data_IF_942641532362
#
_entry.id   IF_942641532362
#
_cell.length_a   1.000
_cell.length_b   1.000
_cell.length_c   1.000
_cell.angle_alpha   90.00
_cell.angle_beta   90.00
_cell.angle_gamma   90.00
#
_symmetry.space_group_name_H-M   'P 1'
#
loop_
_entity.id
_entity.type
_entity.pdbx_description
1 polymer ?
#
# COMPACT_ATOMS: atom_id res chain seq x y z
N UNK A 1 -15.84 -7.88 -21.66
CA UNK A 1 -14.99 -7.25 -21.60
C UNK A 1 -14.34 -6.62 -20.30
N UNK A 2 -13.07 -7.04 -20.51
CA UNK A 2 -12.03 -6.83 -19.18
C UNK A 2 -11.41 -5.30 -19.51
N UNK A 3 -11.22 -4.76 -18.63
CA UNK A 3 -10.87 -3.37 -18.36
C UNK A 3 -9.21 -3.57 -17.39
N UNK A 4 -8.87 -3.01 -18.11
CA UNK A 4 -7.21 -2.62 -17.16
C UNK A 4 -6.96 -1.26 -16.91
N UNK A 5 -7.31 -1.34 -15.46
CA UNK A 5 -7.35 0.39 -14.91
C UNK A 5 -6.33 0.83 -14.14
N UNK A 6 -5.11 1.53 -14.50
CA UNK A 6 -4.09 2.21 -13.63
C UNK A 6 -5.01 2.64 -12.29
N UNK A 7 -4.26 2.32 -11.44
CA UNK A 7 -4.24 3.04 -10.41
C UNK A 7 -3.22 3.20 -9.33
N UNK A 8 -3.14 4.92 -8.77
CA UNK A 8 -2.15 5.68 -8.31
C UNK A 8 -2.27 4.69 -6.83
N UNK A 9 -1.12 4.78 -6.19
CA UNK A 9 -0.62 3.67 -5.24
C UNK A 9 0.34 4.53 -4.17
N UNK A 10 -0.12 5.45 -2.69
CA UNK A 10 0.89 5.98 -1.59
C UNK A 10 1.54 4.20 -0.84
N UNK A 11 3.37 4.21 -0.93
CA UNK A 11 3.55 3.29 0.08
C UNK A 11 4.84 4.41 0.47
N UNK A 12 4.15 4.36 2.22
CA UNK A 12 5.26 5.12 2.87
C UNK A 12 6.02 3.95 4.19
N UNK A 13 7.26 3.41 3.46
CA UNK A 13 7.95 2.30 4.49
C UNK A 13 8.33 3.14 5.77
N UNK A 14 8.45 2.64 6.83
CA UNK A 14 8.72 2.77 7.94
C UNK A 14 9.50 1.80 9.26
N UNK A 15 10.65 1.83 9.84
CA UNK A 15 11.34 0.93 10.32
C UNK A 15 10.44 0.00 10.97
N UNK A 16 9.71 0.74 11.76
CA UNK A 16 8.63 0.41 12.91
C UNK A 16 7.68 0.67 13.46
N UNK A 17 6.74 0.40 14.00
CA UNK A 17 5.28 1.17 14.15
C UNK A 17 5.37 1.76 15.44
N UNK A 18 6.12 2.28 16.24
CA UNK A 18 6.52 3.10 16.95
C UNK A 18 6.94 4.34 15.78
N UNK A 19 8.03 4.62 15.01
CA UNK A 19 7.92 5.43 14.12
C UNK A 19 6.81 5.87 12.93
N UNK A 20 5.92 4.97 12.96
CA UNK A 20 5.25 4.86 11.95
C UNK A 20 4.25 5.65 12.53
N UNK A 21 3.93 5.73 14.16
CA UNK A 21 2.76 6.51 14.64
C UNK A 21 3.19 8.12 14.96
N UNK A 22 4.34 7.81 15.07
CA UNK A 22 4.91 9.89 15.20
C UNK A 22 4.94 9.93 13.74
N UNK A 23 5.13 9.49 12.59
CA UNK A 23 5.15 10.23 11.31
C UNK A 23 3.60 9.75 10.79
N UNK A 24 2.95 9.59 11.27
CA UNK A 24 1.40 9.54 10.69
C UNK A 24 0.62 10.57 10.30
N UNK A 25 1.20 11.57 10.40
CA UNK A 25 0.90 12.54 9.80
C UNK A 25 0.88 13.26 8.28
N UNK A 26 2.32 12.41 7.79
CA UNK A 26 2.73 12.49 6.34
C UNK A 26 1.76 11.44 5.62
N UNK A 27 1.70 10.33 6.08
CA UNK A 27 0.50 9.44 5.63
C UNK A 27 -0.91 10.16 5.30
N UNK A 28 -1.51 10.65 6.47
CA UNK A 28 -2.62 11.08 6.65
C UNK A 28 -3.06 12.27 5.43
N UNK A 29 -1.20 13.03 5.27
CA UNK A 29 -1.61 14.02 4.12
C UNK A 29 -1.85 13.28 2.64
N UNK A 30 -1.15 12.27 2.38
CA UNK A 30 -1.30 11.66 1.56
C UNK A 30 -2.88 10.74 0.94
N UNK A 31 -3.34 10.17 2.36
CA UNK A 31 -4.83 10.22 2.57
C UNK A 31 -5.32 11.18 1.76
N UNK A 32 -5.07 12.01 2.41
CA UNK A 32 -6.31 13.32 1.78
C UNK A 32 -6.50 14.01 0.68
N UNK A 33 -5.02 13.69 0.56
CA UNK A 33 -4.62 14.39 -0.83
C UNK A 33 -5.33 14.84 -2.51
N UNK A 34 -5.99 13.30 -2.14
CA UNK A 34 -6.87 13.39 -3.29
C UNK A 34 -6.05 12.61 -4.86
N UNK A 35 -4.69 12.50 -4.15
CA UNK A 35 -4.05 12.05 -5.56
C UNK A 35 -3.82 10.55 -5.84
N UNK A 36 -4.16 9.73 -4.38
CA UNK A 36 -3.60 8.19 -4.59
C UNK A 36 -5.34 7.51 -4.39
N UNK A 37 -5.56 6.32 -4.83
CA UNK A 37 -6.58 5.91 -4.99
C UNK A 37 -6.54 4.79 -3.83
N UNK A 38 -5.45 4.81 -3.00
CA UNK A 38 -5.40 3.79 -2.10
C UNK A 38 -3.56 4.06 -1.43
N UNK A 39 -3.47 4.08 0.03
CA UNK A 39 -2.45 4.39 0.83
C UNK A 39 -2.30 3.61 1.91
N UNK A 40 -1.33 3.31 1.97
CA UNK A 40 -0.23 2.33 2.93
C UNK A 40 0.79 2.82 3.78
N UNK A 41 1.20 1.83 4.74
CA UNK A 41 2.11 1.95 5.57
C UNK A 41 2.91 0.73 5.52
N UNK A 42 4.18 0.49 4.91
CA UNK A 42 4.86 -0.45 5.45
C UNK A 42 5.99 -1.11 6.38
N UNK A 43 5.87 -1.85 7.21
CA UNK A 43 6.79 -1.75 8.18
C UNK A 43 7.93 -2.79 8.29
N UNK A 44 8.80 -2.21 7.40
CA UNK A 44 10.05 -3.33 7.56
C UNK A 44 10.65 -4.53 7.89
N UNK A 45 11.03 -3.90 10.18
CA UNK A 45 11.25 -4.66 10.56
C UNK A 45 9.87 -5.41 12.27
N UNK A 46 8.71 -6.15 12.16
CA UNK A 46 8.29 -6.10 13.09
C UNK A 46 8.68 -6.73 14.31
N UNK A 47 10.13 -7.47 14.49
CA UNK A 47 10.47 -8.23 15.84
C UNK A 47 11.23 -6.79 16.54
N UNK A 48 10.77 -5.73 15.97
CA UNK A 48 11.33 -4.62 17.00
C UNK A 48 10.41 -4.07 17.50
N UNK A 49 9.52 -4.01 17.12
CA UNK A 49 7.85 -3.31 17.18
C UNK A 49 7.07 -4.37 19.03
N UNK A 50 6.76 -2.91 19.59
CA UNK A 50 6.11 -3.46 20.62
C UNK A 50 4.75 -3.76 20.60
N UNK A 51 4.25 -4.65 20.65
CA UNK A 51 2.88 -5.35 20.43
C UNK A 51 1.43 -3.93 20.74
N UNK A 52 1.78 -3.14 21.87
CA UNK A 52 1.04 -2.32 21.90
C UNK A 52 1.23 -1.52 20.59
N UNK A 53 1.98 -0.53 20.27
CA UNK A 53 2.14 0.26 19.33
C UNK A 53 1.87 -0.27 17.82
N UNK A 54 1.96 -1.28 17.66
CA UNK A 54 1.54 -2.20 16.40
C UNK A 54 -0.08 -1.95 16.63
N UNK A 55 -0.88 -2.63 17.75
CA UNK A 55 -2.04 -3.01 17.71
C UNK A 55 -2.53 -1.58 17.37
N UNK A 56 -2.18 -0.09 17.99
CA UNK A 56 -2.41 1.20 18.03
C UNK A 56 -3.11 1.35 16.60
N UNK A 57 -1.23 1.75 15.86
CA UNK A 57 -1.15 1.56 14.66
C UNK A 57 -2.40 0.85 13.90
N UNK A 58 -2.99 0.00 13.94
CA UNK A 58 -3.67 -1.13 13.28
C UNK A 58 -5.02 -0.35 13.72
N UNK A 59 -5.47 0.11 14.43
CA UNK A 59 -7.28 1.24 15.05
C UNK A 59 -6.55 1.53 14.26
N UNK A 60 -5.78 3.04 14.41
CA UNK A 60 -5.55 3.87 13.69
C UNK A 60 -5.35 3.90 12.23
N UNK A 61 -4.99 2.96 11.24
CA UNK A 61 -4.87 2.73 10.12
C UNK A 61 -6.78 2.19 9.63
N UNK A 62 -6.98 1.72 10.35
CA UNK A 62 -8.35 1.11 10.20
C UNK A 62 -9.26 2.19 9.87
N UNK A 63 -9.65 3.37 10.99
CA UNK A 63 -10.19 4.16 10.92
C UNK A 63 -10.02 5.22 10.28
N UNK A 64 -8.81 5.46 9.34
CA UNK A 64 -8.81 6.51 8.32
C UNK A 64 -8.96 5.89 7.24
N UNK A 65 -9.17 4.32 6.85
CA UNK A 65 -8.65 3.91 5.19
C UNK A 65 -7.40 3.55 5.18
N UNK A 66 -6.13 3.33 5.97
CA UNK A 66 -5.19 3.15 5.44
C UNK A 66 -4.62 1.86 5.47
N UNK A 67 -3.77 1.11 4.72
CA UNK A 67 -3.23 0.01 5.03
C UNK A 67 -2.16 -0.24 5.41
N UNK A 68 -1.66 -1.20 5.68
CA UNK A 68 -0.69 -1.46 6.66
C UNK A 68 -0.35 -3.11 6.39
N UNK A 69 0.69 -2.86 5.49
CA UNK A 69 1.73 -4.15 5.05
C UNK A 69 3.13 -3.88 5.96
N UNK A 70 3.68 -5.91 6.15
CA UNK A 70 4.83 -5.83 7.15
C UNK A 70 5.58 -6.75 6.09
N UNK A 71 7.20 -6.66 5.61
CA UNK A 71 8.00 -6.94 4.79
C UNK A 71 8.49 -5.86 3.80
N UNK A 72 9.22 -6.44 2.79
CA UNK A 72 9.75 -5.63 1.81
C UNK A 72 10.13 -5.15 1.79
N UNK A 73 11.47 -4.65 0.74
CA UNK A 73 12.34 -3.04 1.16
C UNK A 73 11.83 -2.01 1.33
N UNK A 74 12.60 -0.85 1.61
CA UNK A 74 12.71 0.53 1.87
C UNK A 74 12.15 0.79 0.43
N UNK A 75 11.53 1.89 0.14
CA UNK A 75 11.22 2.42 -1.24
C UNK A 75 10.71 1.54 -2.43
N UNK A 76 10.48 0.19 -2.32
CA UNK A 76 10.25 -0.94 -3.29
C UNK A 76 8.89 -0.77 -3.48
N UNK A 77 8.34 -0.86 -4.86
CA UNK A 77 6.91 -1.38 -4.80
C UNK A 77 6.11 -2.48 -4.24
N UNK A 78 5.08 -2.71 -3.82
CA UNK A 78 4.18 -3.45 -3.47
C UNK A 78 4.45 -4.46 -4.49
N UNK A 79 4.99 -5.85 -4.25
CA UNK A 79 4.86 -7.49 -4.55
C UNK A 79 4.47 -8.21 -4.82
N UNK A 80 3.90 -8.31 -3.64
CA UNK A 80 2.95 -9.79 -3.26
C UNK A 80 3.14 -10.56 -2.47
N UNK A 81 4.89 -10.20 -1.86
CA UNK A 81 5.28 -10.97 -0.91
C UNK A 81 4.96 -10.73 0.96
N UNK A 82 4.78 -8.82 0.49
CA UNK A 82 4.27 -8.55 1.98
C UNK A 82 3.17 -8.98 2.92
N UNK A 83 3.05 -9.68 4.28
CA UNK A 83 1.85 -9.90 4.78
C UNK A 83 1.28 -8.63 5.09
N UNK A 84 -0.35 -8.78 4.49
CA UNK A 84 -1.25 -7.73 4.92
C UNK A 84 -1.89 -7.83 6.39
N UNK A 85 -1.66 -6.65 7.07
CA UNK A 85 -2.25 -6.22 8.64
C UNK A 85 -3.64 -5.68 8.63
N UNK A 86 -3.53 -4.52 7.22
CA UNK A 86 -4.76 -4.06 7.35
C UNK A 86 -4.36 -3.51 5.82
N UNK A 87 -6.12 -4.31 4.96
CA UNK A 87 -6.21 -3.71 3.93
C UNK A 87 -6.44 -2.29 3.78
N UNK A 88 -6.20 -1.60 2.73
CA UNK A 88 -6.63 -0.28 2.06
C UNK A 88 -8.04 -0.35 1.18
N UNK A 89 -8.80 0.60 1.44
CA UNK A 89 -9.78 0.61 0.44
C UNK A 89 -9.17 1.00 -0.95
N UNK A 90 -9.64 0.53 -1.75
CA UNK A 90 -9.33 1.30 -3.34
C UNK A 90 -10.45 2.69 -3.77
N UNK A 91 -10.04 3.82 -3.93
CA UNK A 91 -11.17 4.21 -4.03
C UNK A 91 -11.65 5.30 -5.64
N UNK A 92 -10.28 4.63 -6.41
CA UNK A 92 -10.88 5.31 -7.85
C UNK A 92 -11.10 6.67 -8.05
N UNK A 93 -10.28 7.32 -6.94
CA UNK A 93 -10.67 8.96 -7.25
C UNK A 93 -9.15 9.62 -8.06
N UNK A 94 -8.09 8.85 -7.92
CA UNK A 94 -6.75 9.07 -8.20
C UNK A 94 -6.45 9.51 -9.94
N UNK A 95 -5.55 10.13 -9.64
CA UNK A 95 -5.49 10.49 -11.59
C UNK A 95 -4.05 10.39 -11.61
N UNK A 96 -3.57 8.85 -11.51
CA UNK A 96 -2.59 8.48 -11.98
C UNK A 96 -1.59 9.09 -12.98
N UNK A 97 -2.11 9.70 -14.48
CA UNK A 97 -1.48 10.40 -15.10
C UNK A 97 -1.01 11.52 -15.02
N UNK A 98 -1.68 12.98 -13.59
CA UNK A 98 -1.19 13.69 -13.37
C UNK A 98 -0.22 13.49 -12.41
N UNK A 99 -0.42 12.66 -11.19
CA UNK A 99 0.78 12.12 -10.82
C UNK A 99 1.87 11.91 -11.06
N UNK A 100 2.06 11.01 -12.15
CA UNK A 100 3.06 10.81 -12.85
C UNK A 100 4.13 11.57 -14.08
N UNK A 101 2.76 12.46 -14.20
CA UNK A 101 3.74 13.91 -15.29
C UNK A 101 4.22 15.03 -13.94
N UNK A 102 3.71 15.18 -12.45
CA UNK A 102 4.12 16.03 -11.31
C UNK A 102 5.38 15.24 -10.70
N UNK A 103 5.89 13.95 -10.95
CA UNK A 103 6.37 13.29 -10.24
C UNK A 103 7.26 12.18 -11.06
N UNK A 104 7.23 13.12 -12.06
CA UNK A 104 8.54 12.81 -13.51
C UNK A 104 9.73 11.87 -12.99
N UNK A 105 10.20 11.94 -11.70
CA UNK A 105 11.41 10.96 -11.27
C UNK A 105 11.13 9.56 -10.09
N UNK A 106 9.40 9.58 -10.25
CA UNK A 106 9.55 8.30 -10.10
C UNK A 106 10.01 6.62 -10.70
N UNK A 107 10.80 6.38 -10.49
CA UNK A 107 11.39 4.73 -10.88
C UNK A 107 9.98 3.96 -11.53
N UNK A 108 9.99 3.18 -12.45
CA UNK A 108 8.62 3.03 -13.09
C UNK A 108 9.72 1.50 -13.22
N UNK A 109 8.75 0.72 -12.66
CA UNK A 109 8.76 -0.47 -12.06
C UNK A 109 8.25 -1.48 -12.88
N UNK A 110 9.64 -1.52 -14.13
CA UNK A 110 9.11 -2.89 -15.56
C UNK A 110 9.48 -3.87 -15.05
N UNK A 111 8.41 -4.76 -14.99
CA UNK A 111 8.64 -6.00 -14.97
C UNK A 111 8.74 -7.00 -16.07
N UNK A 112 9.63 -7.31 -16.74
CA UNK A 112 9.81 -8.25 -17.97
C UNK A 112 9.02 -9.59 -18.15
N UNK A 113 7.12 -9.19 -18.22
CA UNK A 113 6.93 -10.38 -17.95
C UNK A 113 6.16 -10.58 -19.35
N UNK A 114 6.79 -11.93 -20.03
CA UNK A 114 6.78 -12.67 -21.73
C UNK A 114 5.07 -12.45 -21.97
N UNK A 115 4.61 -12.74 -20.84
CA UNK A 115 3.26 -13.02 -21.29
C UNK A 115 1.80 -12.54 -20.57
N UNK A 116 0.52 -12.29 -21.24
CA UNK A 116 -0.31 -11.64 -20.68
C UNK A 116 -1.50 -12.85 -19.25
N UNK A 117 -0.74 -13.74 -19.47
CA UNK A 117 -0.93 -14.60 -18.03
C UNK A 117 -0.65 -14.31 -17.10
N UNK A 118 0.69 -14.41 -17.12
CA UNK A 118 1.30 -14.14 -16.08
C UNK A 118 1.61 -12.72 -15.23
N UNK A 119 1.09 -11.75 -16.46
CA UNK A 119 0.64 -9.93 -16.06
C UNK A 119 -0.19 -10.20 -15.31
N UNK A 120 -1.51 -10.78 -15.49
CA UNK A 120 -2.77 -11.11 -14.59
C UNK A 120 -2.51 -12.18 -13.76
N UNK A 121 -1.69 -13.13 -13.42
CA UNK A 121 -1.14 -13.73 -12.24
C UNK A 121 -0.63 -12.62 -10.81
N UNK A 122 0.17 -11.76 -11.77
CA UNK A 122 0.91 -11.30 -10.76
C UNK A 122 0.11 -9.84 -10.66
N UNK A 123 -0.93 -9.19 -11.51
CA UNK A 123 -1.90 -8.27 -10.89
C UNK A 123 -2.89 -8.71 -9.92
N UNK A 124 -3.31 -10.12 -9.74
CA UNK A 124 -4.41 -10.59 -9.21
C UNK A 124 -3.82 -10.80 -7.65
N UNK A 125 -2.48 -10.93 -7.60
CA UNK A 125 -1.29 -10.83 -6.12
C UNK A 125 -2.17 -9.61 -5.58
N UNK A 126 -2.10 -8.36 -6.48
CA UNK A 126 -2.48 -7.44 -5.78
C UNK A 126 -3.95 -7.35 -5.05
N UNK A 127 -5.08 -7.93 -5.17
CA UNK A 127 -6.63 -8.22 -4.66
C UNK A 127 -5.68 -8.07 -3.05
N UNK A 128 -5.02 -9.21 -2.67
CA UNK A 128 -5.01 -9.42 -1.03
C UNK A 128 -4.52 -8.06 -0.60
N UNK A 129 -4.30 -7.00 -0.86
CA UNK A 129 -4.17 -5.52 -0.18
C UNK A 129 -5.35 -4.74 -0.05
N UNK A 130 -6.41 -5.32 -1.12
CA UNK A 130 -7.60 -4.36 -0.93
C UNK A 130 -8.97 -5.09 -0.37
N UNK A 131 -8.72 -6.30 -1.07
CA UNK A 131 -9.78 -7.18 -0.03
C UNK A 131 -9.68 -7.42 1.33
N UNK A 132 -10.83 -6.94 1.71
CA UNK A 132 -11.76 -6.65 2.99
C UNK A 132 -11.50 -8.67 3.14
N UNK A 133 -10.46 -9.33 3.82
CA UNK A 133 -10.70 -10.64 4.60
C UNK A 133 -11.20 -10.37 5.85
N UNK A 134 -12.98 -10.32 6.03
CA UNK A 134 -13.29 -10.40 6.55
C UNK A 134 -13.24 -12.09 6.77
N UNK A 135 -12.15 -12.89 7.92
CA UNK A 135 -12.23 -13.96 8.42
C UNK A 135 -13.13 -14.06 9.37
N UNK A 136 -14.12 -14.07 9.23
CA UNK A 136 -15.31 -15.00 10.01
C UNK A 136 -14.75 -16.18 9.98
N UNK A 137 -14.98 -16.77 11.29
CA UNK A 137 -14.64 -18.11 11.76
C UNK A 137 -13.22 -18.36 12.78
#
# INVERSE_FOLDING_TARGET
MILYMPVAIAVESKPTADVALKEIGQVIKYAGSGMYDAVFVRLENPHRTGNTELRTLIDVAKQLGIGVVLGGEAYAPLTGFEQVLVGAPLRLYGNPVALYQKRREMNVVSRDISTIEEQLKDLSCFRRYFLKREYRG
#
